data_IF_347687920671
#
_entry.id   IF_347687920671
#
_cell.length_a   1.000
_cell.length_b   1.000
_cell.length_c   1.000
_cell.angle_alpha   90.00
_cell.angle_beta   90.00
_cell.angle_gamma   90.00
#
_symmetry.space_group_name_H-M   'P 1'
#
loop_
_entity.id
_entity.type
_entity.pdbx_description
1 polymer ?
#
# COMPACT_ATOMS: atom_id res chain seq x y z
N UNK A 1 7.85 11.81 -0.77
CA UNK A 1 7.66 11.27 0.48
C UNK A 1 8.48 12.24 1.44
N UNK A 2 9.70 12.29 1.51
CA UNK A 2 10.93 12.21 1.84
C UNK A 2 10.76 14.03 2.13
N UNK A 3 10.60 14.97 0.87
CA UNK A 3 9.87 16.10 1.92
C UNK A 3 9.27 16.71 2.26
N UNK A 4 8.12 15.80 2.90
CA UNK A 4 7.13 15.54 4.03
C UNK A 4 7.32 14.99 5.23
N UNK A 5 8.59 14.46 5.36
CA UNK A 5 9.50 13.84 6.36
C UNK A 5 8.75 12.36 6.48
N UNK A 6 8.33 11.70 5.57
CA UNK A 6 8.02 10.19 5.33
C UNK A 6 9.55 9.67 4.69
N UNK A 7 9.77 8.51 6.01
CA UNK A 7 10.55 7.47 5.57
C UNK A 7 10.52 6.54 4.53
N UNK A 8 11.00 6.61 3.64
CA UNK A 8 10.39 5.25 2.21
C UNK A 8 11.58 4.14 2.28
N UNK A 9 12.56 3.85 3.13
CA UNK A 9 13.32 2.80 3.42
C UNK A 9 12.95 1.21 2.62
N UNK A 10 11.22 1.20 3.27
CA UNK A 10 10.34 -0.26 2.83
C UNK A 10 9.86 0.59 1.48
N UNK A 11 9.61 1.41 0.68
CA UNK A 11 9.58 1.56 -0.51
C UNK A 11 10.58 1.04 -1.59
N UNK A 12 9.80 -0.36 -2.08
CA UNK A 12 10.12 -1.20 -3.33
C UNK A 12 9.93 -0.33 -4.70
N UNK A 13 10.79 -0.80 -5.49
CA UNK A 13 10.72 -0.98 -6.80
C UNK A 13 10.12 -2.53 -7.65
N UNK A 14 9.60 -2.49 -8.32
CA UNK A 14 9.39 -4.03 -8.87
C UNK A 14 9.44 -3.45 -10.69
N UNK A 15 9.14 -4.61 -11.49
CA UNK A 15 9.43 -4.51 -12.83
C UNK A 15 7.94 -4.15 -13.23
N UNK A 16 7.11 -4.30 -12.79
CA UNK A 16 5.75 -3.74 -13.09
C UNK A 16 5.51 -2.08 -12.82
N UNK A 17 4.51 -1.52 -13.51
CA UNK A 17 4.27 0.21 -13.89
C UNK A 17 3.54 0.19 -12.22
N UNK A 18 3.98 1.46 -11.66
CA UNK A 18 3.09 1.49 -10.70
C UNK A 18 1.42 2.03 -11.01
N UNK A 19 0.36 1.32 -10.04
CA UNK A 19 -0.56 1.83 -9.86
C UNK A 19 -1.03 2.96 -10.46
N UNK A 20 -2.20 3.00 -11.21
CA UNK A 20 -2.94 4.29 -11.91
C UNK A 20 -4.41 4.32 -11.62
N UNK A 21 -4.96 5.65 -11.45
CA UNK A 21 -6.44 5.61 -11.40
C UNK A 21 -6.84 7.15 -12.82
N UNK A 22 -7.35 6.41 -14.08
CA UNK A 22 -7.52 7.39 -15.08
C UNK A 22 -9.14 8.01 -14.46
N UNK A 23 -9.23 9.61 -13.68
CA UNK A 23 -10.46 10.00 -13.19
C UNK A 23 -10.91 10.64 -14.61
N UNK A 24 -12.29 10.44 -15.14
CA UNK A 24 -12.95 10.89 -15.54
C UNK A 24 -14.54 11.53 -15.16
N UNK A 25 -14.46 13.26 -15.47
CA UNK A 25 -15.56 13.87 -14.52
C UNK A 25 -16.77 14.13 -15.59
N UNK A 26 -18.07 13.70 -15.73
CA UNK A 26 -18.36 13.98 -17.01
C UNK A 26 -19.23 15.30 -16.71
N UNK A 27 -19.82 15.46 -17.64
CA UNK A 27 -20.39 16.70 -17.67
C UNK A 27 -21.51 17.14 -16.43
N UNK A 28 -22.33 16.49 -15.65
CA UNK A 28 -22.90 16.24 -14.83
C UNK A 28 -22.66 16.05 -13.14
N UNK A 29 -21.15 16.39 -12.99
CA UNK A 29 -19.92 16.57 -12.29
C UNK A 29 -20.18 14.84 -11.27
N UNK A 30 -19.91 13.93 -11.96
CA UNK A 30 -20.01 12.93 -11.35
C UNK A 30 -18.39 12.24 -11.81
N UNK A 31 -17.58 11.30 -10.29
CA UNK A 31 -16.62 11.01 -11.20
C UNK A 31 -16.66 9.13 -11.74
N UNK A 32 -16.14 8.75 -12.99
CA UNK A 32 -16.08 7.24 -13.38
C UNK A 32 -14.40 6.98 -12.94
N UNK A 33 -14.05 6.19 -12.27
CA UNK A 33 -12.57 6.25 -12.12
C UNK A 33 -12.39 4.49 -12.92
N UNK A 34 -11.40 4.48 -13.18
CA UNK A 34 -10.89 3.11 -12.95
C UNK A 34 -9.76 2.77 -12.53
N UNK A 35 -9.49 1.75 -11.84
CA UNK A 35 -8.40 1.62 -10.70
C UNK A 35 -7.42 0.34 -11.58
N UNK A 36 -6.57 0.48 -12.03
CA UNK A 36 -5.30 -0.26 -12.24
C UNK A 36 -4.48 -0.41 -11.26
N UNK A 37 -4.17 -1.75 -9.98
CA UNK A 37 -3.15 -1.70 -9.45
C UNK A 37 -1.73 -1.92 -9.42
N UNK A 38 -1.02 -2.01 -10.86
CA UNK A 38 0.00 -1.99 -11.13
C UNK A 38 1.06 -3.02 -9.54
N UNK A 39 1.98 -2.35 -9.34
CA UNK A 39 2.90 -2.84 -8.58
C UNK A 39 2.41 -2.94 -6.92
N UNK A 40 1.32 -2.53 -6.76
CA UNK A 40 0.43 -2.39 -5.55
C UNK A 40 0.09 -3.63 -5.36
N UNK A 41 -0.51 -4.66 -6.60
CA UNK A 41 -1.32 -5.93 -6.23
C UNK A 41 0.35 -6.90 -6.58
N UNK A 42 1.49 -6.36 -6.10
CA UNK A 42 2.40 -7.32 -5.64
C UNK A 42 2.78 -7.43 -4.35
N UNK A 43 2.18 -6.66 -3.52
CA UNK A 43 2.72 -6.48 -2.06
C UNK A 43 2.41 -8.02 -1.60
N UNK A 44 3.30 -8.67 -1.03
CA UNK A 44 3.63 -9.99 -0.24
C UNK A 44 2.90 -10.03 1.26
N UNK A 45 2.83 -10.61 1.86
CA UNK A 45 3.01 -10.88 3.57
C UNK A 45 4.81 -10.98 3.70
N UNK A 46 5.30 -11.68 2.91
CA UNK A 46 7.15 -11.52 2.68
C UNK A 46 7.49 -9.92 3.03
N UNK A 47 7.44 -9.33 2.23
CA UNK A 47 7.43 -8.06 2.34
C UNK A 47 7.48 -7.12 3.48
N UNK A 48 6.18 -7.49 4.63
CA UNK A 48 6.20 -7.28 5.78
C UNK A 48 7.33 -7.88 7.29
N UNK A 49 7.44 -9.08 6.31
CA UNK A 49 8.64 -10.03 7.37
C UNK A 49 9.76 -9.24 7.18
N UNK A 50 10.36 -8.92 5.73
CA UNK A 50 11.18 -7.82 5.29
C UNK A 50 11.39 -6.37 6.20
N UNK A 51 10.17 -5.75 6.95
CA UNK A 51 10.41 -4.94 7.40
C UNK A 51 10.24 -4.94 9.33
N UNK A 52 9.74 -6.40 9.16
CA UNK A 52 9.45 -6.93 10.99
C UNK A 52 10.01 -5.93 11.50
N UNK A 53 11.66 -6.01 11.79
CA UNK A 53 12.12 -4.93 13.28
C UNK A 53 11.27 -3.32 13.03
N UNK A 54 11.07 -2.92 12.02
CA UNK A 54 10.84 -1.21 12.03
C UNK A 54 9.29 -1.01 12.29
N UNK A 55 8.21 -2.15 11.73
CA UNK A 55 7.13 -2.21 11.54
C UNK A 55 6.75 -2.55 13.32
N UNK A 56 7.34 -3.32 13.66
CA UNK A 56 7.32 -3.70 15.96
C UNK A 56 7.35 -2.82 16.05
N UNK A 57 7.99 -1.48 15.82
CA UNK A 57 7.90 0.12 16.76
C UNK A 57 7.20 0.39 16.70
N UNK A 58 6.29 0.52 15.69
CA UNK A 58 5.15 1.35 15.46
C UNK A 58 4.42 1.38 16.33
N UNK A 59 3.59 2.31 16.75
CA UNK A 59 2.58 2.66 17.61
C UNK A 59 1.32 2.00 16.76
N UNK A 60 1.20 2.75 15.70
CA UNK A 60 -0.17 2.27 14.55
C UNK A 60 0.21 2.02 13.49
N UNK A 61 -0.43 0.93 13.05
CA UNK A 61 -0.47 1.07 11.73
C UNK A 61 -1.83 1.36 10.79
N UNK A 62 -1.65 2.10 9.63
CA UNK A 62 -2.51 2.16 8.88
C UNK A 62 -2.53 1.51 7.80
N UNK A 63 -4.03 1.27 7.65
CA UNK A 63 -3.97 0.50 6.38
C UNK A 63 -5.18 0.71 5.24
N UNK A 64 -5.07 0.86 3.78
CA UNK A 64 -6.10 0.37 2.92
C UNK A 64 -6.36 -0.85 2.22
N UNK A 65 -7.30 -1.07 1.27
CA UNK A 65 -7.73 -2.11 0.58
C UNK A 65 -7.63 -2.26 -0.94
N UNK A 66 -6.48 -1.36 -1.13
CA UNK A 66 -5.39 -1.14 -2.38
C UNK A 66 -4.46 -2.57 -3.27
N UNK A 67 -4.01 -3.08 -1.89
CA UNK A 67 -3.50 -4.22 -2.07
C UNK A 67 -4.13 -5.55 -2.02
N UNK A 68 -3.16 -6.66 -2.10
CA UNK A 68 -3.67 -8.13 -1.97
C UNK A 68 -4.47 -8.27 -0.39
N UNK A 69 -5.22 -8.70 -0.22
CA UNK A 69 -6.18 -9.20 1.28
C UNK A 69 -5.41 -10.15 1.78
N UNK A 70 -4.72 -10.81 1.39
CA UNK A 70 -3.80 -11.54 1.96
C UNK A 70 -2.79 -10.64 3.28
N UNK A 71 -2.11 -9.62 2.18
CA UNK A 71 -1.13 -8.78 2.67
C UNK A 71 -1.48 -7.96 3.91
N UNK A 72 -3.31 -7.61 3.70
CA UNK A 72 -3.88 -6.85 4.30
C UNK A 72 -3.69 -7.17 5.77
N UNK A 73 -4.49 -9.22 6.03
CA UNK A 73 -4.66 -9.63 6.85
C UNK A 73 -3.33 -10.24 7.69
N UNK A 74 -2.58 -10.15 6.83
CA UNK A 74 -1.34 -10.65 7.52
C UNK A 74 -0.61 -9.35 8.37
N UNK A 75 -0.75 -8.18 7.77
CA UNK A 75 -0.51 -7.03 8.49
C UNK A 75 -1.32 -6.78 9.62
N UNK A 76 -2.27 -6.59 9.82
CA UNK A 76 -3.40 -7.17 10.76
C UNK A 76 -2.72 -7.91 11.74
N UNK A 77 -2.39 -9.36 11.50
CA UNK A 77 -2.21 -9.99 12.65
C UNK A 77 -0.74 -9.59 12.70
N UNK A 78 0.01 -9.51 12.30
CA UNK A 78 1.57 -9.21 12.31
C UNK A 78 1.28 -8.11 13.83
N UNK A 79 0.68 -6.76 13.37
CA UNK A 79 0.35 -5.77 14.65
C UNK A 79 -0.68 -6.11 15.87
N UNK A 80 -0.92 -7.54 15.81
CA UNK A 80 -2.01 -7.98 17.32
C UNK A 80 -0.76 -8.43 17.93
N UNK A 81 0.10 -9.27 17.04
CA UNK A 81 1.24 -9.94 17.64
C UNK A 81 2.70 -9.39 18.37
N UNK A 82 2.85 -7.80 17.99
CA UNK A 82 3.64 -7.20 18.20
C UNK A 82 3.40 -5.64 18.56
#
# INVERSE_FOLDING_TARGET
FERNGIDTTYVMRTAATSGVAPIFVNPDSQNSIIIVQGANSLLTPADIDAAAAEISRCKLIVLQLEIPLETVYYAIEFGVKH
#
